data_IF_520407606492
#
_entry.id   IF_520407606492
#
_cell.length_a   1.000
_cell.length_b   1.000
_cell.length_c   1.000
_cell.angle_alpha   90.00
_cell.angle_beta   90.00
_cell.angle_gamma   90.00
#
_symmetry.space_group_name_H-M   'P 1'
#
loop_
_entity.id
_entity.type
_entity.pdbx_description
1 polymer ?
#
# COMPACT_ATOMS: atom_id res chain seq x y z
N UNK A 1 27.24 -16.91 19.81
CA UNK A 1 28.17 -17.76 18.68
C UNK A 1 27.98 -17.75 17.99
N UNK A 2 28.21 -16.94 16.62
CA UNK A 2 28.36 -17.10 14.91
C UNK A 2 28.91 -18.66 15.09
N UNK A 3 28.35 -19.74 14.14
CA UNK A 3 28.87 -21.24 14.38
C UNK A 3 30.85 -21.09 13.71
N UNK A 4 31.37 -20.67 14.92
CA UNK A 4 32.87 -20.21 14.69
C UNK A 4 33.39 -19.90 13.61
N UNK A 5 32.27 -19.26 12.89
CA UNK A 5 33.06 -18.14 11.55
C UNK A 5 34.11 -17.21 12.08
N UNK A 6 34.07 -16.97 13.33
CA UNK A 6 34.72 -15.67 13.38
C UNK A 6 33.95 -14.69 14.11
N UNK A 7 34.99 -13.34 14.21
CA UNK A 7 34.29 -12.40 14.92
C UNK A 7 33.42 -11.45 14.28
N UNK A 8 32.18 -10.66 14.45
CA UNK A 8 31.00 -10.10 13.66
C UNK A 8 32.01 -9.04 12.18
N UNK A 9 33.34 -8.97 12.62
CA UNK A 9 34.13 -7.70 11.79
C UNK A 9 34.85 -8.46 11.16
N UNK A 10 35.09 -9.86 11.44
CA UNK A 10 35.74 -10.71 10.22
C UNK A 10 34.90 -11.25 9.35
N UNK A 11 34.09 -11.32 9.75
CA UNK A 11 32.36 -11.60 8.95
C UNK A 11 32.28 -10.21 7.97
N UNK A 12 32.09 -9.10 8.35
CA UNK A 12 32.00 -8.23 7.45
C UNK A 12 33.26 -7.47 6.37
N UNK A 13 34.17 -7.56 7.00
CA UNK A 13 35.04 -8.01 5.99
C UNK A 13 34.86 -8.63 4.69
N UNK A 14 34.72 -10.06 4.94
CA UNK A 14 34.75 -11.23 4.11
C UNK A 14 33.50 -10.99 3.04
N UNK A 15 32.63 -10.76 3.34
CA UNK A 15 31.42 -10.19 2.91
C UNK A 15 31.02 -9.12 2.18
N UNK A 16 32.08 -7.89 2.55
CA UNK A 16 32.53 -6.49 2.17
C UNK A 16 31.08 -5.75 2.86
N UNK A 17 30.30 -5.58 3.85
CA UNK A 17 29.54 -5.13 4.18
C UNK A 17 29.56 -4.74 5.44
N UNK A 18 29.07 -3.59 5.99
CA UNK A 18 29.15 -3.00 7.35
C UNK A 18 28.41 -4.14 8.45
N UNK A 19 29.61 -3.52 9.49
CA UNK A 19 29.34 -4.44 11.20
C UNK A 19 27.96 -4.22 11.12
N UNK A 20 27.21 -3.18 11.02
CA UNK A 20 25.92 -2.80 11.64
C UNK A 20 24.65 -4.22 10.80
N UNK A 21 24.97 -4.25 9.37
CA UNK A 21 24.22 -5.16 8.59
C UNK A 21 24.41 -6.47 8.92
N UNK A 22 25.33 -6.78 9.34
CA UNK A 22 25.38 -8.44 10.04
C UNK A 22 24.62 -7.98 11.11
N UNK A 23 25.27 -7.10 11.97
CA UNK A 23 24.42 -7.12 13.95
C UNK A 23 22.57 -7.47 12.96
N UNK A 24 22.13 -6.46 12.36
CA UNK A 24 21.01 -6.34 12.10
C UNK A 24 20.36 -7.38 11.72
N UNK A 25 21.33 -8.39 10.55
CA UNK A 25 20.66 -9.63 9.89
C UNK A 25 20.89 -10.47 10.97
N UNK A 26 21.70 -10.97 12.14
CA UNK A 26 21.97 -11.51 13.24
C UNK A 26 19.93 -11.16 14.31
N UNK A 27 20.10 -10.27 14.28
CA UNK A 27 19.39 -9.71 15.05
C UNK A 27 17.93 -9.88 14.82
N UNK A 28 17.51 -10.06 13.74
CA UNK A 28 15.94 -10.29 12.32
C UNK A 28 16.40 -11.83 12.82
N UNK A 29 17.38 -12.67 12.42
CA UNK A 29 17.05 -13.88 12.07
C UNK A 29 16.94 -14.75 14.12
N UNK A 30 17.59 -13.89 15.04
CA UNK A 30 17.34 -14.20 16.49
C UNK A 30 15.94 -14.31 16.73
N UNK A 31 15.12 -13.14 16.53
CA UNK A 31 13.49 -12.51 16.70
C UNK A 31 12.99 -13.46 15.69
N UNK A 32 13.03 -13.57 14.46
CA UNK A 32 11.71 -14.36 13.71
C UNK A 32 12.23 -15.22 13.38
N UNK A 33 13.68 -16.24 13.55
CA UNK A 33 13.89 -17.43 12.68
C UNK A 33 14.74 -17.37 10.96
N UNK A 34 14.27 -15.91 10.54
CA UNK A 34 13.81 -15.72 8.94
C UNK A 34 15.00 -14.89 8.44
N UNK A 35 15.98 -15.11 7.74
CA UNK A 35 16.47 -13.95 6.96
C UNK A 35 15.62 -13.16 5.79
N UNK A 36 14.71 -13.16 5.50
CA UNK A 36 13.64 -12.49 4.67
C UNK A 36 13.66 -11.21 5.06
N UNK A 37 13.84 -10.42 3.07
CA UNK A 37 13.86 -9.13 3.72
C UNK A 37 12.24 -8.48 4.81
N UNK A 38 12.03 -7.86 5.62
CA UNK A 38 11.00 -7.32 5.96
C UNK A 38 9.58 -6.87 4.41
N UNK A 39 8.76 -7.19 4.78
CA UNK A 39 7.36 -6.54 3.85
C UNK A 39 7.54 -5.30 3.86
N UNK A 40 7.46 -4.61 2.24
CA UNK A 40 7.83 -3.21 2.05
C UNK A 40 6.53 -2.53 2.90
N UNK A 41 7.01 -1.51 3.82
CA UNK A 41 6.36 -0.87 4.71
C UNK A 41 4.87 -0.20 4.57
N UNK A 42 4.72 -0.34 2.69
CA UNK A 42 4.04 -0.02 2.32
C UNK A 42 3.70 2.22 2.19
N UNK A 43 3.20 2.15 0.97
CA UNK A 43 2.91 3.72 1.27
C UNK A 43 1.69 4.12 1.74
N UNK A 44 1.02 5.64 1.60
CA UNK A 44 0.30 6.36 2.70
C UNK A 44 -1.12 5.48 2.71
N UNK A 45 -1.77 5.42 3.31
CA UNK A 45 -2.82 4.41 3.48
C UNK A 45 -4.30 5.03 2.37
N UNK A 46 -5.00 4.62 1.37
CA UNK A 46 -5.91 5.19 0.97
C UNK A 46 -6.75 6.03 1.23
N UNK A 47 -7.49 7.24 1.05
CA UNK A 47 -8.42 8.15 1.69
C UNK A 47 -9.94 7.17 1.66
N UNK A 48 -10.16 6.52 0.22
CA UNK A 48 -11.03 5.68 0.50
C UNK A 48 -10.66 4.25 0.94
N UNK A 49 -10.70 4.17 2.13
CA UNK A 49 -10.80 3.23 3.01
C UNK A 49 -11.71 1.79 2.46
N UNK A 50 -11.92 0.67 3.07
CA UNK A 50 -12.98 -0.34 2.73
C UNK A 50 -14.23 0.45 3.19
N UNK A 51 -14.29 0.86 4.38
CA UNK A 51 -15.66 1.41 5.10
C UNK A 51 -16.68 2.12 3.91
N UNK A 52 -16.01 2.87 3.37
CA UNK A 52 -16.57 3.92 2.27
C UNK A 52 -16.52 2.82 1.03
N UNK A 53 -16.48 2.08 0.55
CA UNK A 53 -16.37 1.01 -0.33
C UNK A 53 -17.64 0.83 -0.92
N UNK A 54 -18.69 0.55 0.24
CA UNK A 54 -20.17 0.02 0.03
C UNK A 54 -20.47 1.63 -0.36
N UNK A 55 -20.32 2.34 0.16
CA UNK A 55 -21.04 3.54 -0.27
C UNK A 55 -20.34 4.06 -1.25
N UNK A 56 -19.01 3.92 -1.99
CA UNK A 56 -18.78 4.00 -3.49
C UNK A 56 -19.15 2.98 -4.50
N UNK A 57 -19.93 1.72 -4.13
CA UNK A 57 -20.55 1.02 -5.08
C UNK A 57 -21.83 0.95 -5.34
N UNK A 58 -22.77 1.85 -4.03
CA UNK A 58 -24.17 2.03 -4.10
C UNK A 58 -24.29 3.62 -5.12
N UNK A 59 -23.12 4.29 -4.82
CA UNK A 59 -22.91 5.50 -5.69
C UNK A 59 -22.94 5.11 -7.03
N UNK A 60 -21.46 4.17 -7.36
CA UNK A 60 -21.83 3.55 -8.67
C UNK A 60 -22.53 3.28 -9.32
N UNK A 61 -23.47 2.66 -8.89
CA UNK A 61 -25.03 1.77 -9.24
C UNK A 61 -26.01 2.90 -9.56
N UNK A 62 -26.32 3.53 -8.67
CA UNK A 62 -27.06 4.91 -8.62
C UNK A 62 -26.91 5.71 -9.78
N UNK A 63 -25.50 5.87 -10.07
CA UNK A 63 -25.05 6.95 -11.16
C UNK A 63 -24.08 6.88 -11.92
N UNK A 64 -24.16 5.44 -12.72
CA UNK A 64 -23.57 4.44 -13.70
C UNK A 64 -23.55 5.21 -14.93
N UNK A 65 -23.79 6.70 -15.29
CA UNK A 65 -23.97 7.63 -16.30
C UNK A 65 -23.45 8.74 -15.53
N UNK A 66 -22.78 9.16 -14.11
CA UNK A 66 -22.14 10.15 -13.90
C UNK A 66 -20.89 10.33 -14.75
N UNK A 67 -20.14 11.96 -14.56
CA UNK A 67 -18.62 12.06 -14.90
C UNK A 67 -17.88 11.84 -13.77
N UNK A 68 -16.96 11.38 -14.05
CA UNK A 68 -15.91 11.28 -12.92
C UNK A 68 -15.64 12.40 -12.19
N UNK A 69 -15.91 13.47 -12.59
CA UNK A 69 -15.95 14.78 -11.29
C UNK A 69 -16.94 14.67 -10.76
N UNK A 70 -18.28 14.91 -11.51
CA UNK A 70 -19.45 14.60 -10.31
C UNK A 70 -19.96 13.46 -8.97
N UNK A 71 -18.88 12.09 -9.76
CA UNK A 71 -18.79 11.10 -8.64
C UNK A 71 -17.67 11.69 -7.43
N UNK A 72 -17.17 12.15 -7.94
CA UNK A 72 -16.01 12.72 -6.92
C UNK A 72 -16.70 13.85 -5.49
N UNK A 73 -17.78 14.65 -6.38
CA UNK A 73 -18.50 15.82 -5.72
C UNK A 73 -19.37 14.70 -5.22
N UNK A 74 -20.08 14.03 -5.54
CA UNK A 74 -21.29 12.98 -4.71
C UNK A 74 -20.68 12.21 -3.62
N UNK A 75 -19.67 11.70 -3.89
CA UNK A 75 -18.71 10.78 -2.88
C UNK A 75 -18.22 12.18 -1.49
N UNK A 76 -17.82 13.14 -1.84
CA UNK A 76 -17.52 14.12 -0.76
C UNK A 76 -18.96 14.31 -0.51
N UNK A 77 -19.87 14.64 -1.12
CA UNK A 77 -21.21 15.10 -0.10
C UNK A 77 -21.86 13.95 0.99
N UNK A 78 -21.66 12.43 0.49
CA UNK A 78 -21.92 11.71 1.22
C UNK A 78 -20.74 11.36 2.50
N UNK A 79 -19.90 11.18 2.47
CA UNK A 79 -18.73 10.97 3.16
C UNK A 79 -17.71 11.84 3.98
N UNK A 80 -18.23 13.20 3.44
CA UNK A 80 -17.03 14.56 4.00
C UNK A 80 -15.99 14.03 3.23
N UNK A 81 -15.42 13.19 2.72
CA UNK A 81 -13.86 13.09 2.26
C UNK A 81 -13.85 13.50 0.94
N UNK A 82 -12.98 14.88 1.19
CA UNK A 82 -12.39 14.93 -0.31
C UNK A 82 -11.12 14.14 -0.80
N UNK A 83 -12.02 13.77 -2.12
CA UNK A 83 -10.76 12.61 -3.11
C UNK A 83 -10.36 13.44 -4.44
N UNK A 84 -9.14 13.19 -4.97
CA UNK A 84 -8.83 13.83 -6.18
C UNK A 84 -9.21 12.64 -7.18
N UNK A 85 -9.68 13.01 -8.50
CA UNK A 85 -10.29 12.86 -9.71
C UNK A 85 -8.91 11.36 -9.71
N UNK A 86 -7.82 11.60 -9.18
CA UNK A 86 -6.98 10.38 -9.68
C UNK A 86 -7.34 8.97 -8.59
N UNK A 87 -7.13 9.41 -7.80
CA UNK A 87 -7.18 8.82 -6.11
C UNK A 87 -8.86 7.65 -6.56
N UNK A 88 -9.63 8.87 -6.84
CA UNK A 88 -11.40 7.91 -7.22
C UNK A 88 -10.86 7.11 -8.20
N UNK A 89 -10.41 7.34 -9.94
CA UNK A 89 -9.80 7.02 -10.69
C UNK A 89 -9.49 5.59 -10.30
N UNK A 90 -7.95 5.30 -9.59
CA UNK A 90 -7.61 4.22 -8.69
C UNK A 90 -8.02 3.30 -8.19
N UNK A 91 -8.96 3.76 -7.40
CA UNK A 91 -9.97 3.37 -6.54
C UNK A 91 -10.90 2.58 -7.58
N UNK A 92 -12.13 2.84 -8.07
CA UNK A 92 -12.96 2.47 -9.50
C UNK A 92 -11.95 0.92 -9.71
N UNK A 93 -10.56 1.14 -10.48
CA UNK A 93 -9.88 -0.01 -11.21
C UNK A 93 -9.57 -0.89 -10.32
N UNK A 94 -9.58 -0.58 -9.36
CA UNK A 94 -8.73 -1.43 -7.94
C UNK A 94 -10.21 -2.40 -7.30
N UNK A 95 -11.28 -1.66 -7.71
CA UNK A 95 -12.51 -2.24 -6.92
C UNK A 95 -13.48 -2.72 -8.61
N UNK A 96 -12.25 -2.86 -10.01
CA UNK A 96 -12.79 -3.35 -10.84
C UNK A 96 -14.19 -2.72 -11.64
N UNK A 97 -14.81 -1.76 -11.12
CA UNK A 97 -16.06 -1.19 -11.35
C UNK A 97 -15.79 -0.23 -12.96
N UNK A 98 -16.67 -0.37 -13.69
CA UNK A 98 -16.79 0.21 -15.22
C UNK A 98 -17.93 1.37 -14.88
N UNK A 99 -17.18 2.38 -14.69
CA UNK A 99 -18.68 3.45 -15.05
C UNK A 99 -18.86 4.12 -16.52
N UNK A 100 -20.11 3.83 -17.21
CA UNK A 100 -20.30 3.76 -18.68
C UNK A 100 -20.40 5.23 -18.52
N UNK A 101 -18.80 5.86 -19.77
CA UNK A 101 -19.06 6.97 -19.83
C UNK A 101 -20.27 7.85 -21.39
N UNK A 102 -20.90 8.56 -21.14
CA UNK A 102 -21.61 9.43 -22.20
C UNK A 102 -20.68 10.47 -22.77
N UNK A 103 -20.21 9.96 -23.75
CA UNK A 103 -19.34 11.48 -24.38
C UNK A 103 -21.12 12.27 -25.23
N UNK A 104 -21.29 13.44 -24.99
CA UNK A 104 -22.31 14.05 -26.18
C UNK A 104 -21.32 13.82 -26.98
#
# INVERSE_FOLDING_TARGET
CTNKEGSLRQIAKRFKVSLTFIWMLIKRFTATGSVEPKPHGGGKQPKIGHEHEGTLKSVVEEASDMTLAELCDEFESRTEIKVSRSAMCNKLKRLKLTVKKKTF
#
